data_IF_258710698034
#
_entry.id   IF_258710698034
#
_cell.length_a   1.000
_cell.length_b   1.000
_cell.length_c   1.000
_cell.angle_alpha   90.00
_cell.angle_beta   90.00
_cell.angle_gamma   90.00
#
_symmetry.space_group_name_H-M   'P 1'
#
loop_
_entity.id
_entity.type
_entity.pdbx_description
1 polymer ?
#
# COMPACT_ATOMS: atom_id res chain seq x y z
N UNK A 1 31.85 -8.97 -11.92
CA UNK A 1 31.86 -7.71 -10.63
C UNK A 1 30.27 -7.12 -10.03
N UNK A 2 29.80 -8.27 -9.02
CA UNK A 2 28.29 -7.79 -8.86
C UNK A 2 28.85 -6.61 -7.64
N UNK A 3 27.70 -5.78 -7.86
CA UNK A 3 27.74 -4.46 -6.76
C UNK A 3 26.70 -5.01 -5.78
N UNK A 4 26.78 -5.12 -4.62
CA UNK A 4 26.13 -5.15 -3.82
C UNK A 4 25.58 -3.93 -3.03
N UNK A 5 24.83 -2.93 -3.88
CA UNK A 5 24.18 -1.81 -3.46
C UNK A 5 23.78 -2.04 -2.00
N UNK A 6 24.87 -1.90 -1.30
CA UNK A 6 24.37 -1.41 -0.04
C UNK A 6 23.23 -0.80 0.22
N UNK A 7 22.01 -0.89 0.35
CA UNK A 7 21.38 -1.03 1.76
C UNK A 7 21.64 1.01 1.19
N UNK A 8 21.06 1.65 0.28
CA UNK A 8 20.70 2.97 0.46
C UNK A 8 19.23 3.34 0.07
N UNK A 9 18.31 2.54 0.81
CA UNK A 9 17.10 2.91 1.37
C UNK A 9 16.82 3.18 2.58
N UNK A 10 17.98 3.47 3.12
CA UNK A 10 18.13 4.03 4.63
C UNK A 10 17.07 5.66 4.86
N UNK A 11 16.24 4.96 4.51
CA UNK A 11 15.11 6.59 5.38
C UNK A 11 14.80 7.11 4.37
N UNK A 12 14.38 7.01 3.05
CA UNK A 12 13.90 8.01 2.45
C UNK A 12 13.06 9.47 3.56
N UNK A 13 13.94 10.50 3.45
CA UNK A 13 13.35 10.82 4.77
C UNK A 13 12.49 12.14 4.59
N UNK A 14 11.61 11.18 4.31
CA UNK A 14 9.97 11.81 4.89
C UNK A 14 9.83 11.93 6.30
N UNK A 15 10.05 13.23 6.86
CA UNK A 15 9.66 13.46 8.36
C UNK A 15 7.87 14.05 7.86
N UNK A 16 7.48 13.01 7.59
CA UNK A 16 5.58 12.73 7.35
C UNK A 16 5.41 12.31 8.72
N UNK A 17 4.77 13.24 9.22
CA UNK A 17 3.84 12.31 10.68
C UNK A 17 2.92 11.70 10.22
N UNK A 18 2.41 10.79 10.53
CA UNK A 18 1.53 9.70 10.08
C UNK A 18 0.10 10.21 10.86
N UNK A 19 -0.43 10.61 9.49
CA UNK A 19 -1.47 11.64 10.01
C UNK A 19 -3.29 10.38 10.07
N UNK A 20 -2.84 9.97 11.52
CA UNK A 20 -3.69 9.45 12.06
C UNK A 20 -5.21 9.43 12.04
N UNK A 21 -5.38 11.37 11.70
CA UNK A 21 -7.37 11.18 11.47
C UNK A 21 -8.11 10.56 10.30
N UNK A 22 -7.22 10.20 9.27
CA UNK A 22 -8.23 8.79 7.94
C UNK A 22 -8.55 7.67 9.30
N UNK A 23 -7.45 7.38 10.05
CA UNK A 23 -7.77 5.93 10.69
C UNK A 23 -8.78 5.67 11.81
N UNK A 24 -9.20 4.51 11.97
CA UNK A 24 -9.96 4.24 12.99
C UNK A 24 -8.85 3.17 13.65
N UNK A 25 -8.70 2.52 14.87
CA UNK A 25 -7.59 1.81 15.82
C UNK A 25 -8.36 0.90 16.45
N UNK A 26 -8.28 -0.56 16.36
CA UNK A 26 -8.77 -1.72 17.58
C UNK A 26 -7.49 -2.47 17.56
N UNK A 27 -7.11 -1.96 19.01
CA UNK A 27 -6.01 -2.38 19.83
C UNK A 27 -6.56 -3.88 19.86
N UNK A 28 -7.27 -4.63 20.14
CA UNK A 28 -7.56 -5.57 20.32
C UNK A 28 -6.64 -6.80 19.22
N UNK A 29 -7.81 -6.49 17.85
CA UNK A 29 -7.34 -7.15 16.98
C UNK A 29 -6.03 -6.71 16.47
N UNK A 30 -4.99 -5.70 16.76
CA UNK A 30 -4.13 -5.14 16.45
C UNK A 30 -3.98 -4.74 14.48
N UNK A 31 -5.37 -4.01 14.94
CA UNK A 31 -5.69 -3.67 13.29
C UNK A 31 -6.37 -2.20 13.41
N UNK A 32 -5.90 -1.88 11.99
CA UNK A 32 -6.86 -0.08 11.77
C UNK A 32 -7.05 -0.03 10.42
N UNK A 33 -8.43 0.83 9.98
CA UNK A 33 -8.71 0.90 8.56
C UNK A 33 -8.81 2.51 8.43
N UNK A 34 -9.67 2.88 7.26
CA UNK A 34 -9.87 4.07 7.43
C UNK A 34 -11.37 4.56 7.94
N UNK A 35 -11.63 5.33 8.26
CA UNK A 35 -13.04 5.50 8.84
C UNK A 35 -14.22 5.95 8.10
N UNK A 36 -13.66 6.10 6.46
CA UNK A 36 -14.66 6.20 5.57
C UNK A 36 -14.58 5.37 3.90
N UNK A 37 -15.27 4.96 3.26
CA UNK A 37 -15.18 4.13 2.69
C UNK A 37 -14.54 4.40 0.97
N UNK A 38 -13.90 6.04 1.27
CA UNK A 38 -13.25 6.71 0.39
C UNK A 38 -12.18 7.41 1.18
N UNK A 39 -11.19 7.40 0.16
CA UNK A 39 -10.12 8.45 0.37
C UNK A 39 -9.33 9.34 -0.38
N UNK A 40 -9.38 10.65 -0.40
CA UNK A 40 -8.50 11.67 -1.93
C UNK A 40 -7.47 12.00 -1.36
N UNK A 41 -6.40 11.47 -1.38
CA UNK A 41 -5.03 12.00 -1.17
C UNK A 41 -4.26 13.24 -1.98
N UNK A 42 -4.49 14.05 -1.90
CA UNK A 42 -3.60 15.39 -2.09
C UNK A 42 -2.13 15.81 -1.95
N UNK A 43 -2.25 14.92 -0.94
CA UNK A 43 -0.26 15.29 -0.08
C UNK A 43 -0.13 13.66 -0.07
N UNK A 44 1.45 13.35 -0.12
CA UNK A 44 1.90 11.70 0.55
C UNK A 44 1.06 11.16 1.83
N UNK A 45 0.74 9.80 1.61
CA UNK A 45 0.75 9.29 3.04
C UNK A 45 1.57 8.36 3.52
N UNK A 46 2.19 8.74 4.71
CA UNK A 46 3.25 7.71 5.53
C UNK A 46 2.46 7.21 6.56
N UNK A 47 2.41 5.36 6.72
CA UNK A 47 2.21 4.80 7.18
C UNK A 47 2.89 3.65 7.74
N UNK A 48 3.44 4.03 9.61
CA UNK A 48 4.91 3.51 9.46
C UNK A 48 5.00 2.23 10.38
N UNK A 49 5.31 1.41 10.50
CA UNK A 49 5.48 -0.22 10.83
C UNK A 49 4.54 0.03 12.43
N UNK A 50 3.51 -0.18 12.53
CA UNK A 50 2.78 -0.11 14.08
C UNK A 50 2.29 -1.47 14.97
N UNK A 51 3.17 -2.42 14.18
CA UNK A 51 3.25 -3.72 14.82
C UNK A 51 1.48 -3.68 14.33
N UNK A 52 0.30 -3.06 13.52
CA UNK A 52 -0.61 -3.65 13.05
C UNK A 52 -1.09 -3.62 12.21
N UNK A 53 -2.04 -4.56 11.23
CA UNK A 53 -2.41 -4.62 9.91
C UNK A 53 -3.30 -3.83 9.76
N UNK A 54 -3.10 -2.84 8.51
CA UNK A 54 -3.56 -1.76 7.77
C UNK A 54 -4.84 -2.71 7.39
N UNK A 55 -6.18 -2.98 7.27
CA UNK A 55 -7.72 -3.40 6.81
C UNK A 55 -7.66 -2.19 5.41
N UNK A 56 -7.75 -2.54 4.69
CA UNK A 56 -8.73 -1.91 3.47
C UNK A 56 -10.38 -2.70 3.38
N UNK A 57 -11.15 -2.23 3.49
CA UNK A 57 -12.51 -3.32 3.44
C UNK A 57 -12.99 -3.08 2.21
N UNK A 58 -13.44 -4.17 1.63
CA UNK A 58 -14.28 -4.43 0.61
C UNK A 58 -15.14 -2.64 0.28
N UNK A 59 -15.14 -2.54 -1.02
CA UNK A 59 -16.01 -1.30 -1.22
C UNK A 59 -14.80 -0.26 -1.30
N UNK A 60 -13.49 -0.19 -0.84
CA UNK A 60 -13.01 1.08 -0.17
C UNK A 60 -12.49 1.38 -2.00
N UNK A 61 -12.48 3.06 -1.30
CA UNK A 61 -12.28 3.70 -2.93
C UNK A 61 -10.76 5.15 -2.57
N UNK A 62 -9.64 4.72 -3.07
CA UNK A 62 -8.75 5.65 -2.71
C UNK A 62 -7.98 6.24 -3.80
N UNK A 63 -7.89 7.27 -3.94
CA UNK A 63 -8.11 8.04 -4.78
C UNK A 63 -6.29 9.11 -4.82
N UNK A 64 -5.38 8.86 -5.16
CA UNK A 64 -4.07 9.60 -5.36
C UNK A 64 -4.34 10.72 -6.65
N UNK A 65 -3.85 11.93 -5.90
CA UNK A 65 -4.29 13.18 -6.88
C UNK A 65 -2.41 13.63 -6.43
N UNK A 66 -1.98 13.71 -6.90
CA UNK A 66 -0.17 13.54 -7.07
C UNK A 66 0.45 13.72 -5.53
N UNK A 67 -0.18 12.40 -5.13
CA UNK A 67 0.40 11.75 -3.82
C UNK A 67 0.58 10.44 -4.07
N UNK A 68 1.24 9.91 -3.50
CA UNK A 68 2.04 8.44 -3.50
C UNK A 68 1.75 7.40 -1.43
N UNK A 69 1.81 6.61 -1.61
CA UNK A 69 1.21 6.05 -0.28
C UNK A 69 2.37 5.00 0.05
N UNK A 70 2.93 5.37 1.21
CA UNK A 70 4.29 4.76 1.70
C UNK A 70 3.96 3.95 3.02
N UNK A 71 3.51 2.51 2.61
CA UNK A 71 2.89 1.60 4.21
C UNK A 71 4.33 0.76 4.16
N UNK A 72 4.70 0.76 5.89
CA UNK A 72 5.09 -0.15 6.29
C UNK A 72 4.47 -1.14 7.19
N UNK A 73 3.66 -0.39 7.47
CA UNK A 73 2.40 -1.59 8.69
C UNK A 73 2.84 -2.85 7.31
N UNK A 74 1.50 -3.52 7.75
CA UNK A 74 1.32 -4.85 7.38
C UNK A 74 0.05 -4.82 6.77
N UNK A 75 -0.28 -5.18 5.34
CA UNK A 75 -1.59 -5.11 4.54
C UNK A 75 -2.73 -5.80 4.50
N UNK A 76 -4.05 -5.89 4.98
CA UNK A 76 -4.66 -7.02 4.27
C UNK A 76 -5.72 -6.14 3.55
N UNK A 77 -5.67 -6.24 1.90
CA UNK A 77 -6.90 -5.79 0.80
C UNK A 77 -7.62 -6.79 0.41
N UNK A 78 -8.48 -7.20 0.73
CA UNK A 78 -9.56 -8.31 0.15
C UNK A 78 -10.95 -7.82 -0.29
N UNK A 79 -11.04 -7.98 -1.38
CA UNK A 79 -12.04 -7.35 -2.05
C UNK A 79 -13.43 -8.50 -2.50
N UNK A 80 -14.05 -8.40 -2.88
CA UNK A 80 -15.49 -8.79 -3.56
C UNK A 80 -15.50 -8.83 -4.47
N UNK A 81 -15.92 -10.03 -6.05
CA UNK A 81 -16.48 -10.05 -6.70
C UNK A 81 -17.13 -8.64 -7.16
N UNK A 82 -18.04 -8.70 -6.20
CA UNK A 82 -19.17 -7.28 -6.44
C UNK A 82 -18.73 -6.00 -5.86
N UNK A 83 -17.82 -6.19 -5.35
CA UNK A 83 -17.73 -5.07 -4.39
C UNK A 83 -15.80 -4.94 -3.57
N UNK A 84 -15.28 -4.38 -5.25
CA UNK A 84 -14.01 -4.18 -5.57
C UNK A 84 -13.31 -3.35 -4.35
N UNK A 85 -12.21 -3.46 -4.10
CA UNK A 85 -11.36 -2.06 -3.45
C UNK A 85 -10.55 -1.71 -4.67
N UNK A 86 -10.79 -0.28 -4.80
CA UNK A 86 -10.27 0.66 -6.08
C UNK A 86 -9.48 1.26 -5.27
N UNK A 87 -7.91 1.31 -6.01
CA UNK A 87 -6.75 2.61 -5.45
C UNK A 87 -6.62 2.95 -7.22
N UNK A 88 -6.62 4.10 -6.78
CA UNK A 88 -6.30 4.81 -8.57
C UNK A 88 -5.58 6.39 -8.31
N UNK A 89 -4.41 6.62 -9.23
CA UNK A 89 -4.43 7.84 -9.34
C UNK A 89 -5.00 9.13 -10.44
N UNK A 90 -5.26 10.00 -10.38
CA UNK A 90 -5.72 11.06 -11.16
C UNK A 90 -4.72 11.74 -12.32
N UNK A 91 -3.81 11.70 -11.55
CA UNK A 91 -2.09 12.73 -12.25
C UNK A 91 -1.42 11.76 -11.91
N UNK A 92 -0.10 11.93 -11.00
CA UNK A 92 0.98 11.19 -10.34
C UNK A 92 0.39 10.59 -9.15
N UNK A 93 1.13 9.47 -8.79
CA UNK A 93 0.74 8.49 -7.77
C UNK A 93 1.07 7.12 -7.80
N UNK A 94 1.63 6.73 -6.52
CA UNK A 94 2.30 5.11 -6.38
C UNK A 94 1.36 4.77 -4.84
N UNK A 95 2.21 3.41 -5.15
CA UNK A 95 1.90 2.59 -3.64
C UNK A 95 2.91 1.75 -3.57
N UNK A 96 3.63 2.04 -2.20
CA UNK A 96 5.36 1.19 -2.07
C UNK A 96 4.60 0.91 -0.75
N UNK A 97 4.71 -0.55 -0.38
CA UNK A 97 4.30 -1.63 0.60
C UNK A 97 5.37 -2.68 0.92
N UNK A 98 6.28 -2.17 1.89
CA UNK A 98 6.97 -2.47 2.54
C UNK A 98 6.25 -4.18 3.08
N UNK A 99 7.69 -5.25 2.71
CA UNK A 99 7.35 -6.07 3.03
C UNK A 99 7.66 -6.28 4.62
N UNK A 100 6.68 -6.46 5.76
CA UNK A 100 6.31 -6.98 6.54
C UNK A 100 6.34 -8.16 7.23
N UNK A 101 7.06 -8.78 8.45
CA UNK A 101 7.36 -10.38 8.56
C UNK A 101 6.30 -11.08 8.65
N UNK A 102 4.82 -10.19 9.25
CA UNK A 102 3.71 -10.28 8.93
C UNK A 102 3.18 -10.71 8.28
N UNK A 103 2.37 -11.55 7.42
CA UNK A 103 1.44 -12.07 6.19
C UNK A 103 0.37 -10.57 5.44
N UNK A 104 0.88 -9.89 4.71
CA UNK A 104 0.04 -9.36 4.08
C UNK A 104 -0.78 -9.60 2.83
N UNK A 105 -2.30 -9.59 2.70
CA UNK A 105 -3.00 -10.08 1.62
C UNK A 105 -3.35 -9.40 0.87
N UNK A 106 -3.62 -9.32 -0.54
CA UNK A 106 -4.26 -8.23 -1.52
C UNK A 106 -4.94 -8.89 -2.96
N UNK A 107 -6.74 -9.25 -2.52
CA UNK A 107 -7.20 -10.15 -3.79
C UNK A 107 -8.43 -9.48 -3.93
N UNK A 108 -8.95 -9.16 -4.90
CA UNK A 108 -10.21 -8.62 -5.75
C UNK A 108 -9.77 -6.79 -5.55
N UNK A 109 -8.78 -6.40 -6.03
CA UNK A 109 -8.26 -4.81 -5.70
C UNK A 109 -7.86 -4.55 -6.77
N UNK A 110 -8.43 -3.34 -7.34
CA UNK A 110 -8.24 -3.02 -8.86
C UNK A 110 -7.34 -1.96 -8.75
N UNK A 111 -5.77 -1.56 -9.44
CA UNK A 111 -5.05 -0.53 -9.47
C UNK A 111 -5.24 0.02 -10.53
N UNK A 112 -5.40 1.39 -10.83
CA UNK A 112 -5.19 2.05 -12.06
C UNK A 112 -4.33 3.49 -11.94
N UNK A 113 -4.11 3.81 -13.22
CA UNK A 113 -3.38 5.19 -13.37
C UNK A 113 -1.92 5.19 -12.55
N UNK A 114 -1.63 4.15 -11.71
CA UNK A 114 -0.61 4.46 -11.25
C UNK A 114 0.31 4.79 -11.98
N UNK A 115 2.00 5.22 -11.22
CA UNK A 115 2.60 5.78 -12.10
C UNK A 115 3.85 4.88 -12.20
N UNK A 116 4.48 3.92 -12.79
CA UNK A 116 5.25 3.19 -13.06
C UNK A 116 6.87 3.01 -12.43
N UNK A 117 6.99 4.29 -12.04
CA UNK A 117 8.37 4.33 -11.56
C UNK A 117 9.28 3.95 -10.46
N UNK A 118 8.11 3.24 -9.87
CA UNK A 118 8.78 2.34 -8.72
C UNK A 118 9.26 1.07 -9.25
N UNK A 119 10.29 0.68 -9.84
CA UNK A 119 9.96 -0.49 -10.47
C UNK A 119 12.01 -1.27 -9.74
N UNK A 120 11.58 -2.37 -8.79
CA UNK A 120 12.61 -3.31 -8.89
C UNK A 120 12.39 -4.84 -8.12
N UNK A 121 11.55 -5.54 -8.44
CA UNK A 121 11.33 -6.81 -7.84
C UNK A 121 13.20 -7.15 -7.98
N UNK A 122 13.61 -7.66 -6.92
CA UNK A 122 14.88 -8.72 -6.97
C UNK A 122 14.94 -9.96 -6.29
N UNK A 123 14.28 -10.73 -7.03
CA UNK A 123 13.95 -12.06 -6.18
C UNK A 123 14.76 -12.67 -5.15
N UNK A 124 15.57 -12.06 -3.81
CA UNK A 124 16.19 -12.58 -3.43
C UNK A 124 16.09 -11.59 -2.04
N UNK A 125 14.88 -11.26 -1.68
CA UNK A 125 13.85 -10.84 -0.47
C UNK A 125 13.22 -9.99 -0.72
N UNK A 126 11.91 -10.50 -0.48
CA UNK A 126 10.79 -9.64 0.68
C UNK A 126 10.28 -8.50 0.09
N UNK A 127 9.77 -8.12 -1.31
CA UNK A 127 8.63 -6.81 -1.54
C UNK A 127 8.39 -7.74 -2.56
N UNK A 128 6.53 -7.25 -2.55
CA UNK A 128 5.69 -7.25 -3.87
C UNK A 128 5.27 -6.01 -4.35
N UNK A 129 5.27 -6.00 -5.40
CA UNK A 129 5.08 -4.67 -6.59
C UNK A 129 3.58 -4.87 -7.51
N UNK A 130 2.98 -3.98 -7.92
CA UNK A 130 1.65 -4.28 -8.16
C UNK A 130 1.48 -2.90 -9.81
N UNK A 131 2.00 -3.57 -10.92
CA UNK A 131 2.01 -2.61 -12.04
C UNK A 131 0.79 -2.91 -13.44
N UNK A 132 0.26 -1.81 -13.67
CA UNK A 132 -0.44 -2.09 -14.90
C UNK A 132 -0.48 -3.36 -15.53
N UNK A 133 -1.50 -4.13 -15.80
CA UNK A 133 -1.53 -4.83 -16.76
C UNK A 133 -2.83 -6.09 -15.63
N UNK A 134 -4.08 -5.70 -16.09
CA UNK A 134 -4.96 -6.66 -15.64
C UNK A 134 -4.82 -7.63 -14.69
N UNK A 135 -4.86 -7.59 -13.39
CA UNK A 135 -4.48 -8.32 -12.50
C UNK A 135 -5.34 -8.69 -12.32
N UNK A 136 -6.16 -9.73 -12.78
CA UNK A 136 -6.94 -11.28 -12.53
C UNK A 136 -6.15 -12.00 -12.13
N UNK A 137 -5.21 -11.79 -10.80
CA UNK A 137 -4.56 -12.96 -10.60
C UNK A 137 -4.56 -12.60 -8.66
N UNK A 138 -5.24 -14.06 -8.02
CA UNK A 138 -5.08 -14.35 -6.87
C UNK A 138 -3.63 -14.60 -6.12
N UNK A 139 -3.06 -13.31 -6.03
CA UNK A 139 -1.64 -13.74 -5.53
C UNK A 139 -1.87 -14.04 -3.79
N UNK A 140 -1.70 -15.14 -3.67
CA UNK A 140 -1.39 -16.29 -2.63
C UNK A 140 0.14 -16.63 -2.01
N UNK A 141 0.25 -15.69 -1.53
CA UNK A 141 2.20 -15.94 -0.42
C UNK A 141 1.72 -16.40 0.82
#
# INVERSE_FOLDING_TARGET
KVFLQKDVVSSYFFREEFDRSYFEFNENEKTFKLKTNTLILNKDLYIPDLGMTWIIEPGTSIVLNNADIICESSVKAIGLEDNEINIKAINSGGILLKNNISLSSISNTIFSNLNAQLTKFNASSDRALLNEHDFNSTLVL
#
